data_IF_351128250859
#
_entry.id   IF_351128250859
#
_cell.length_a   1.000
_cell.length_b   1.000
_cell.length_c   1.000
_cell.angle_alpha   90.00
_cell.angle_beta   90.00
_cell.angle_gamma   90.00
#
_symmetry.space_group_name_H-M   'P 1'
#
loop_
_entity.id
_entity.type
_entity.pdbx_description
1 polymer ?
#
# COMPACT_ATOMS: atom_id res chain seq x y z
N UNK A 1 -5.34 17.65 27.80
CA UNK A 1 -5.00 18.20 29.07
C UNK A 1 -3.65 19.01 28.94
N UNK A 2 -3.67 19.86 27.64
CA UNK A 2 -2.81 20.75 27.21
C UNK A 2 -2.97 22.32 27.12
N UNK A 3 -4.06 22.53 28.19
CA UNK A 3 -4.65 23.75 27.64
C UNK A 3 -3.81 25.31 28.99
N UNK A 4 -3.14 24.49 30.43
CA UNK A 4 -2.93 25.32 31.17
C UNK A 4 -1.06 25.67 31.26
N UNK A 5 -0.57 25.13 30.23
CA UNK A 5 0.89 25.03 30.30
C UNK A 5 1.56 26.66 29.64
N UNK A 6 0.62 28.08 30.04
CA UNK A 6 1.28 29.20 30.27
C UNK A 6 2.30 29.41 30.31
N UNK A 7 3.48 29.66 29.40
CA UNK A 7 4.68 29.66 29.84
C UNK A 7 4.63 31.56 31.12
N UNK A 8 5.09 31.30 32.57
CA UNK A 8 4.83 32.19 33.22
C UNK A 8 6.04 33.03 33.16
N UNK A 9 6.17 34.16 32.12
CA UNK A 9 7.76 34.79 32.04
C UNK A 9 7.73 35.63 32.77
N UNK A 10 6.85 35.91 34.02
CA UNK A 10 7.17 37.48 34.90
C UNK A 10 8.29 37.22 35.58
N UNK A 11 9.09 35.96 36.20
CA UNK A 11 10.13 36.02 37.00
C UNK A 11 11.70 36.38 36.22
N UNK A 12 11.20 36.34 34.49
CA UNK A 12 12.77 37.16 33.91
C UNK A 12 12.92 38.51 33.78
N UNK A 13 11.57 39.17 34.26
CA UNK A 13 10.88 40.55 34.17
C UNK A 13 12.33 41.27 35.22
N UNK A 14 12.71 40.29 36.52
CA UNK A 14 13.72 40.72 37.16
C UNK A 14 14.99 40.12 36.93
N UNK A 15 15.57 39.92 35.79
CA UNK A 15 16.55 39.25 35.08
C UNK A 15 17.08 40.07 34.34
N UNK A 16 18.50 40.19 34.45
CA UNK A 16 19.14 40.43 32.95
C UNK A 16 19.97 39.81 32.54
N UNK A 17 19.97 40.04 30.97
CA UNK A 17 21.03 38.79 30.07
C UNK A 17 22.52 39.25 30.50
N UNK A 18 23.09 38.18 30.99
CA UNK A 18 24.78 38.67 31.17
C UNK A 18 25.62 38.55 29.36
N UNK A 19 25.60 37.18 29.26
CA UNK A 19 26.50 35.98 28.28
C UNK A 19 25.07 35.18 27.72
N UNK A 20 25.02 34.77 26.28
CA UNK A 20 25.06 33.56 25.65
C UNK A 20 25.91 32.57 26.00
N UNK A 21 26.01 31.26 26.31
CA UNK A 21 26.65 30.36 26.36
C UNK A 21 26.15 29.14 24.81
N UNK A 22 26.95 29.08 24.22
CA UNK A 22 26.32 27.90 23.04
C UNK A 22 27.04 26.81 23.49
N UNK A 23 26.31 25.61 23.88
CA UNK A 23 26.82 24.30 24.05
C UNK A 23 27.53 23.94 22.91
N UNK A 24 28.57 23.89 22.40
CA UNK A 24 29.60 23.11 21.39
C UNK A 24 28.76 21.90 21.42
N UNK A 25 29.34 21.12 22.64
CA UNK A 25 28.54 19.50 22.70
C UNK A 25 27.85 19.14 22.51
N UNK A 26 26.40 20.00 22.07
CA UNK A 26 25.50 19.47 21.82
C UNK A 26 25.10 19.05 20.61
N UNK A 27 24.42 17.62 20.76
CA UNK A 27 24.45 16.40 19.63
C UNK A 27 23.71 16.90 18.17
N UNK A 28 22.94 17.79 18.62
CA UNK A 28 21.83 18.82 17.33
C UNK A 28 22.89 19.26 16.76
N UNK A 29 23.83 20.27 17.25
CA UNK A 29 24.81 20.93 16.92
C UNK A 29 26.09 20.36 15.97
N UNK A 30 26.18 19.03 17.12
CA UNK A 30 27.53 18.67 16.35
C UNK A 30 27.31 17.73 15.16
N UNK A 31 25.84 17.46 15.07
CA UNK A 31 25.38 16.18 14.01
C UNK A 31 24.60 17.17 12.79
N UNK A 32 24.79 18.87 12.97
CA UNK A 32 24.18 19.17 12.07
C UNK A 32 22.61 19.75 12.17
N UNK A 33 21.90 18.96 12.76
CA UNK A 33 20.71 19.39 13.09
C UNK A 33 19.98 20.52 12.46
N UNK A 34 19.33 20.93 11.66
CA UNK A 34 18.62 22.52 11.57
C UNK A 34 17.48 22.67 12.27
N UNK A 35 16.85 21.51 12.87
CA UNK A 35 15.37 21.40 13.92
C UNK A 35 15.87 21.59 15.26
N UNK A 36 16.45 21.44 15.84
CA UNK A 36 16.28 22.18 17.35
C UNK A 36 17.52 22.91 17.77
N UNK A 37 17.41 24.18 18.30
CA UNK A 37 18.25 25.23 18.57
C UNK A 37 18.02 25.09 20.24
N UNK A 38 19.73 24.74 20.68
CA UNK A 38 19.57 25.34 22.41
C UNK A 38 20.26 26.14 23.07
N UNK A 39 20.03 26.82 23.14
CA UNK A 39 21.07 28.40 23.64
C UNK A 39 20.66 28.64 25.28
N UNK A 40 22.08 28.82 25.97
CA UNK A 40 21.75 28.85 27.46
C UNK A 40 22.10 30.21 27.60
N UNK A 41 21.61 30.97 28.37
CA UNK A 41 21.31 32.41 28.80
C UNK A 41 21.70 32.52 30.13
N UNK A 42 23.12 32.89 30.32
CA UNK A 42 23.68 33.48 32.05
C UNK A 42 22.87 34.90 31.55
N UNK A 43 22.15 34.68 32.87
CA UNK A 43 21.26 35.75 33.12
C UNK A 43 21.31 35.94 35.24
N UNK A 44 21.23 37.53 35.05
CA UNK A 44 21.60 37.49 36.77
C UNK A 44 20.68 38.68 37.61
N UNK A 45 20.29 38.65 38.36
CA UNK A 45 19.36 39.67 38.96
C UNK A 45 19.79 40.97 38.82
N UNK A 46 18.29 41.67 38.87
CA UNK A 46 18.81 43.00 38.94
C UNK A 46 18.58 43.88 40.20
N UNK A 47 18.07 43.04 41.24
CA UNK A 47 18.02 43.61 42.40
C UNK A 47 19.48 43.06 42.94
N UNK A 48 20.04 41.83 42.93
CA UNK A 48 21.38 41.44 43.50
C UNK A 48 22.39 41.36 42.02
N UNK A 49 23.50 41.72 41.46
CA UNK A 49 24.06 41.56 40.72
C UNK A 49 25.34 40.48 40.95
N UNK A 50 25.35 39.80 42.01
CA UNK A 50 25.94 39.01 42.36
C UNK A 50 25.17 37.30 42.12
N UNK A 51 24.03 37.44 42.37
CA UNK A 51 23.31 36.30 42.00
C UNK A 51 22.59 36.01 40.40
N UNK A 52 23.52 34.93 39.91
CA UNK A 52 23.72 34.47 38.91
C UNK A 52 22.74 33.46 38.54
N UNK A 53 21.94 33.07 37.37
CA UNK A 53 21.24 31.84 36.80
C UNK A 53 21.23 31.28 35.36
N UNK A 54 21.46 30.72 35.16
CA UNK A 54 21.44 30.08 33.77
C UNK A 54 20.09 29.44 33.32
N UNK A 55 19.82 30.14 32.38
CA UNK A 55 18.64 29.94 31.56
C UNK A 55 18.75 29.34 30.02
N UNK A 56 18.16 28.66 30.13
CA UNK A 56 17.80 27.56 28.81
C UNK A 56 16.83 27.86 28.35
N UNK A 57 17.13 28.23 26.76
CA UNK A 57 15.91 28.61 25.93
C UNK A 57 16.05 27.32 24.72
N UNK A 58 15.41 26.47 24.64
CA UNK A 58 15.08 25.81 23.56
C UNK A 58 14.23 25.55 22.37
N UNK A 59 14.34 25.76 21.43
CA UNK A 59 13.26 26.60 19.90
C UNK A 59 13.56 25.23 19.60
N UNK A 60 12.60 24.55 19.14
CA UNK A 60 11.97 23.06 18.33
C UNK A 60 10.93 23.68 17.13
N UNK A 61 11.80 23.70 15.83
CA UNK A 61 11.27 24.00 14.63
C UNK A 61 9.87 22.55 14.49
N UNK A 62 9.50 22.06 14.81
CA UNK A 62 8.60 20.66 14.86
C UNK A 62 7.52 21.67 15.78
N UNK A 63 6.82 22.87 16.38
CA UNK A 63 5.61 23.46 16.18
C UNK A 63 5.41 24.30 15.03
N UNK A 64 4.88 22.59 14.75
CA UNK A 64 3.46 22.88 13.91
C UNK A 64 2.47 23.20 14.89
N UNK A 65 1.74 23.37 15.11
CA UNK A 65 0.28 23.24 15.99
C UNK A 65 0.20 22.25 16.15
N UNK A 66 0.19 21.51 17.06
CA UNK A 66 -0.07 20.36 17.53
C UNK A 66 -1.65 19.73 17.92
N UNK A 67 -2.25 19.97 17.35
CA UNK A 67 -3.92 19.47 17.12
C UNK A 67 -3.88 18.08 17.59
N UNK A 68 -3.93 17.57 19.24
CA UNK A 68 -3.76 15.98 19.67
C UNK A 68 -2.79 15.33 19.74
N UNK A 69 -2.65 14.92 20.73
CA UNK A 69 -0.93 13.80 20.87
C UNK A 69 -2.30 12.60 20.30
N UNK A 70 -2.29 12.13 19.24
CA UNK A 70 -3.07 11.26 19.14
C UNK A 70 -2.22 9.40 19.29
N UNK A 71 -2.01 9.02 19.97
CA UNK A 71 -0.88 8.47 20.69
C UNK A 71 -1.20 7.26 19.44
N UNK A 72 -0.10 6.22 18.68
CA UNK A 72 -0.46 5.27 17.83
C UNK A 72 0.54 4.61 17.84
N UNK A 73 0.60 2.84 17.26
CA UNK A 73 1.53 2.09 17.09
C UNK A 73 2.23 1.33 18.48
N UNK A 74 3.51 0.95 18.45
CA UNK A 74 4.18 0.75 19.81
C UNK A 74 4.20 1.81 20.71
N UNK A 75 4.39 2.86 20.47
CA UNK A 75 4.50 3.65 21.80
C UNK A 75 2.92 4.41 22.17
N UNK A 76 1.67 3.59 21.51
CA UNK A 76 0.48 3.59 22.32
C UNK A 76 0.57 2.48 23.34
N UNK A 77 0.87 1.76 23.21
CA UNK A 77 1.56 0.22 23.78
C UNK A 77 1.99 0.77 25.69
N UNK A 78 3.37 0.94 24.88
CA UNK A 78 4.44 1.28 26.16
C UNK A 78 4.08 3.02 26.94
N UNK A 79 2.77 3.53 25.94
CA UNK A 79 2.69 5.05 26.97
C UNK A 79 4.35 6.23 26.46
N UNK A 80 4.54 5.65 25.63
CA UNK A 80 5.97 6.70 25.67
C UNK A 80 5.53 7.77 24.34
N UNK A 81 6.53 8.49 24.15
CA UNK A 81 6.20 9.83 23.15
C UNK A 81 5.78 9.21 21.96
N UNK A 82 4.60 9.42 21.47
CA UNK A 82 4.55 8.90 19.53
C UNK A 82 5.06 10.11 18.88
N UNK A 83 5.93 9.48 17.61
CA UNK A 83 6.47 10.41 16.69
C UNK A 83 5.15 10.34 15.55
N UNK A 84 5.39 11.56 14.85
CA UNK A 84 4.44 11.97 14.19
C UNK A 84 4.39 11.17 12.41
N UNK A 85 4.08 9.89 12.34
CA UNK A 85 4.03 9.53 11.12
C UNK A 85 2.90 9.62 10.44
N UNK A 86 2.95 10.02 9.23
CA UNK A 86 1.65 9.96 8.29
C UNK A 86 0.90 8.55 7.99
N UNK A 87 0.09 8.38 8.54
CA UNK A 87 -0.89 7.17 8.77
C UNK A 87 -1.28 6.44 7.92
N UNK A 88 -2.12 7.18 6.98
CA UNK A 88 -2.51 7.26 5.58
C UNK A 88 -1.70 6.48 4.68
N UNK A 89 0.00 7.24 4.62
CA UNK A 89 1.07 6.76 3.98
C UNK A 89 0.96 5.38 4.47
N UNK A 90 1.35 4.81 5.48
CA UNK A 90 1.86 3.84 6.17
C UNK A 90 0.67 2.43 5.95
N UNK A 91 -0.72 3.08 5.77
CA UNK A 91 -1.34 1.82 5.64
C UNK A 91 -1.85 1.84 4.12
N UNK A 92 -1.45 2.74 3.14
CA UNK A 92 -1.44 2.56 2.08
C UNK A 92 -0.32 1.41 1.52
N UNK A 93 1.15 1.92 1.83
CA UNK A 93 2.31 1.23 1.27
C UNK A 93 1.50 -0.46 2.20
N UNK A 94 1.31 -0.88 3.03
CA UNK A 94 1.15 -1.72 3.91
C UNK A 94 0.14 -2.42 2.96
N UNK A 95 -1.01 -1.98 2.49
CA UNK A 95 -2.21 -2.54 1.91
C UNK A 95 -1.44 -2.97 0.89
N UNK A 96 -0.58 -2.22 -0.23
CA UNK A 96 -0.30 -2.27 -1.64
C UNK A 96 0.58 -3.67 -1.25
N UNK A 97 1.91 -3.64 -0.60
CA UNK A 97 2.39 -5.09 -0.23
C UNK A 97 1.68 -6.29 0.69
N UNK A 98 0.66 -5.91 0.85
CA UNK A 98 -0.23 -7.18 1.20
C UNK A 98 -0.74 -8.04 -0.02
N UNK A 99 -1.50 -6.95 -0.46
CA UNK A 99 -2.06 -7.13 -1.96
C UNK A 99 -1.34 -7.61 -2.93
N UNK A 100 0.03 -7.43 -3.42
CA UNK A 100 0.58 -8.31 -3.66
C UNK A 100 1.33 -9.92 -3.42
N UNK A 101 1.06 -9.82 -1.97
CA UNK A 101 1.38 -11.16 -1.12
C UNK A 101 0.33 -12.13 -1.60
N UNK A 102 -1.24 -11.34 -1.47
CA UNK A 102 -2.13 -12.05 -1.81
C UNK A 102 -2.05 -12.76 -3.04
N UNK A 103 -2.12 -11.86 -4.48
CA UNK A 103 -1.76 -12.02 -5.51
C UNK A 103 -0.83 -13.17 -6.19
N UNK A 104 0.71 -13.43 -4.94
CA UNK A 104 1.45 -14.13 -4.97
C UNK A 104 0.60 -15.76 -4.62
N UNK A 105 0.35 -15.82 -3.54
CA UNK A 105 -0.88 -17.08 -3.08
C UNK A 105 -1.74 -17.35 -4.01
N UNK A 106 -2.75 -16.46 -4.71
CA UNK A 106 -3.08 -16.99 -5.47
C UNK A 106 -3.16 -17.14 -6.71
N UNK A 107 -1.94 -16.81 -7.24
CA UNK A 107 -0.87 -17.41 -8.11
C UNK A 107 -0.40 -18.74 -8.06
N UNK A 108 0.14 -18.95 -6.75
CA UNK A 108 0.49 -19.95 -5.90
C UNK A 108 -0.48 -21.45 -5.95
N UNK A 109 -1.79 -21.27 -5.34
CA UNK A 109 -2.97 -21.85 -4.94
C UNK A 109 -3.85 -22.38 -6.16
N UNK A 110 -3.16 -21.39 -7.29
CA UNK A 110 -4.00 -21.38 -8.38
C UNK A 110 -5.56 -21.17 -8.27
N UNK A 111 -5.97 -19.87 -7.68
CA UNK A 111 -7.34 -19.97 -7.49
C UNK A 111 -7.47 -18.05 -7.46
N UNK A 112 -8.43 -17.60 -7.59
CA UNK A 112 -8.90 -16.17 -7.73
C UNK A 112 -9.34 -15.86 -6.65
N UNK A 113 -9.22 -14.37 -6.29
CA UNK A 113 -9.26 -14.00 -4.77
C UNK A 113 -10.28 -12.73 -4.89
N UNK A 114 -10.96 -12.47 -4.77
CA UNK A 114 -12.11 -11.61 -4.44
C UNK A 114 -11.26 -10.20 -3.77
N UNK A 115 -10.91 -9.02 -4.68
CA UNK A 115 -9.78 -7.94 -4.07
C UNK A 115 -11.19 -7.23 -3.20
N UNK A 116 -12.44 -7.22 -3.16
CA UNK A 116 -13.53 -6.74 -2.22
C UNK A 116 -12.76 -7.55 -0.27
N UNK A 117 -12.80 -8.66 -0.90
CA UNK A 117 -12.93 -9.70 -0.03
C UNK A 117 -11.28 -9.61 0.59
N UNK A 118 -10.27 -9.24 0.42
CA UNK A 118 -8.76 -9.10 0.64
C UNK A 118 -8.91 -7.63 1.36
N UNK A 119 -9.41 -6.76 0.72
CA UNK A 119 -9.41 -5.35 1.06
C UNK A 119 -10.49 -5.42 2.25
N UNK A 120 -11.62 -6.04 2.31
CA UNK A 120 -12.39 -5.97 3.84
C UNK A 120 -11.79 -6.42 4.95
N UNK A 121 -11.09 -7.76 4.54
CA UNK A 121 -10.43 -8.30 5.54
C UNK A 121 -9.03 -7.32 5.94
N UNK A 122 -8.62 -7.41 5.26
CA UNK A 122 -7.49 -6.06 5.55
C UNK A 122 -7.92 -4.79 6.20
N UNK A 123 -9.07 -4.33 6.53
CA UNK A 123 -9.49 -2.78 6.94
C UNK A 123 -10.21 -3.40 8.47
N UNK A 124 -10.39 -4.49 8.62
CA UNK A 124 -11.05 -5.15 10.14
C UNK A 124 -9.69 -5.79 10.15
N UNK A 125 -8.27 -6.15 10.06
CA UNK A 125 -7.24 -6.49 10.61
C UNK A 125 -6.75 -5.30 10.66
N UNK A 126 -6.58 -4.35 10.34
CA UNK A 126 -5.79 -3.08 10.36
C UNK A 126 -6.26 -2.12 11.41
N UNK A 127 -7.74 -2.02 11.62
CA UNK A 127 -8.62 -1.01 12.42
C UNK A 127 -8.03 -1.94 14.27
N UNK A 128 -8.51 -3.39 13.66
CA UNK A 128 -7.93 -3.98 15.19
C UNK A 128 -6.93 -4.34 15.76
N UNK A 129 -5.60 -3.92 14.73
CA UNK A 129 -4.42 -4.74 15.18
C UNK A 129 -3.69 -4.34 16.43
N UNK A 130 -4.08 -2.99 17.49
CA UNK A 130 -3.50 -2.91 18.56
C UNK A 130 -4.52 -4.38 19.43
N UNK A 131 -5.10 -3.87 19.93
CA UNK A 131 -6.18 -5.47 20.70
C UNK A 131 -5.44 -6.50 20.18
N UNK A 132 -5.37 -6.77 18.77
CA UNK A 132 -4.54 -8.22 18.26
C UNK A 132 -3.01 -8.51 19.15
N UNK A 133 -2.32 -7.49 18.85
CA UNK A 133 -1.00 -7.37 19.48
C UNK A 133 -1.38 -7.77 20.82
N UNK A 134 -2.34 -7.21 21.62
CA UNK A 134 -2.36 -6.79 22.93
C UNK A 134 -2.88 -8.44 23.87
N UNK A 135 -3.79 -9.19 22.88
CA UNK A 135 -3.85 -10.47 23.25
C UNK A 135 -3.12 -11.78 22.99
N UNK A 136 -1.38 -11.68 22.69
CA UNK A 136 -0.80 -12.56 22.70
C UNK A 136 0.57 -11.79 23.45
N UNK A 137 0.50 -11.98 24.73
CA UNK A 137 1.78 -11.79 26.01
C UNK A 137 3.21 -11.98 25.36
N UNK A 138 3.72 -12.90 24.41
CA UNK A 138 4.92 -13.44 23.77
C UNK A 138 5.22 -11.88 22.80
N UNK A 139 4.49 -12.02 21.87
CA UNK A 139 4.28 -10.35 20.83
C UNK A 139 4.32 -8.95 21.46
N UNK A 140 3.06 -9.24 22.63
CA UNK A 140 3.03 -8.00 23.43
C UNK A 140 4.87 -7.19 24.04
N UNK A 141 5.42 -8.36 24.69
CA UNK A 141 6.39 -7.51 25.61
C UNK A 141 7.34 -7.75 24.78
N UNK A 142 7.71 -8.35 23.67
CA UNK A 142 8.69 -8.21 22.52
C UNK A 142 8.51 -6.76 22.39
N UNK A 143 7.68 -6.35 21.69
CA UNK A 143 7.07 -4.88 21.01
C UNK A 143 7.54 -4.00 22.29
N UNK A 144 7.44 -4.77 23.60
CA UNK A 144 7.60 -3.41 24.58
C UNK A 144 9.17 -3.04 25.11
N UNK A 145 9.62 -4.13 24.98
CA UNK A 145 10.87 -4.59 25.78
C UNK A 145 11.58 -3.78 24.59
N UNK A 146 11.65 -3.53 22.98
CA UNK A 146 12.15 -2.80 22.06
C UNK A 146 11.72 -1.42 21.99
N UNK A 147 10.95 -1.05 21.89
CA UNK A 147 10.00 0.23 22.05
C UNK A 147 10.52 1.02 23.83
N UNK A 148 10.94 0.14 25.01
CA UNK A 148 11.10 0.86 25.78
C UNK A 148 12.86 1.11 25.69
N UNK A 149 13.67 0.22 25.26
CA UNK A 149 14.82 -0.10 25.04
C UNK A 149 15.39 1.24 24.15
N UNK A 150 14.49 1.67 23.03
CA UNK A 150 14.40 2.55 21.51
C UNK A 150 14.02 3.60 22.98
N UNK A 151 13.34 3.81 23.48
CA UNK A 151 12.98 5.30 24.08
C UNK A 151 14.37 5.54 25.12
N UNK A 152 14.42 4.67 26.03
CA UNK A 152 15.51 5.09 27.07
C UNK A 152 16.84 4.95 26.46
N UNK A 153 17.06 4.86 25.06
CA UNK A 153 18.30 5.56 24.42
C UNK A 153 18.47 7.05 24.74
N UNK A 154 17.19 7.65 24.18
CA UNK A 154 16.92 9.02 24.20
C UNK A 154 17.32 10.02 25.46
N UNK A 155 17.40 9.21 26.25
CA UNK A 155 17.12 9.63 27.72
C UNK A 155 18.86 10.08 28.26
N UNK A 156 19.09 11.30 28.45
CA UNK A 156 20.19 11.75 28.94
C UNK A 156 20.58 11.30 30.00
N UNK A 157 21.72 11.03 30.93
CA UNK A 157 21.92 10.68 32.10
C UNK A 157 22.06 12.78 32.79
N UNK A 158 21.90 12.86 33.47
CA UNK A 158 22.03 14.03 34.65
C UNK A 158 22.59 13.77 35.27
N UNK A 159 23.29 14.71 35.82
CA UNK A 159 24.28 15.01 37.16
C UNK A 159 23.30 15.01 38.20
N UNK A 160 23.25 14.43 39.32
CA UNK A 160 22.70 15.22 40.85
C UNK A 160 22.30 16.42 40.62
N UNK A 161 23.70 16.85 40.87
CA UNK A 161 23.47 19.22 40.79
C UNK A 161 22.62 19.49 39.90
N UNK A 162 22.89 18.91 38.57
CA UNK A 162 21.93 19.23 37.52
C UNK A 162 20.32 19.31 37.44
N UNK A 163 19.97 17.95 37.63
CA UNK A 163 18.60 17.60 38.49
C UNK A 163 18.25 18.06 39.63
N UNK A 164 18.94 18.46 40.52
CA UNK A 164 18.33 19.77 41.25
C UNK A 164 17.79 20.35 41.46
N UNK A 165 18.76 21.48 40.06
CA UNK A 165 18.43 22.74 39.23
C UNK A 165 17.01 22.74 38.47
N UNK A 166 17.52 21.43 37.98
CA UNK A 166 16.56 21.65 36.47
C UNK A 166 15.60 20.19 36.71
N UNK A 167 14.48 19.95 37.06
CA UNK A 167 13.67 19.00 37.37
C UNK A 167 13.13 18.15 35.76
N UNK A 168 13.49 18.78 34.88
CA UNK A 168 12.98 18.43 33.52
C UNK A 168 13.63 17.16 33.44
N UNK A 169 13.27 16.12 32.85
CA UNK A 169 14.10 15.06 31.61
C UNK A 169 14.46 15.56 30.78
N UNK A 170 15.71 15.26 30.18
CA UNK A 170 16.03 15.49 28.62
C UNK A 170 16.17 13.92 27.77
N UNK A 171 15.57 14.61 26.79
CA UNK A 171 15.53 13.79 25.71
C UNK A 171 16.33 14.02 24.48
N UNK A 172 17.43 13.36 23.88
CA UNK A 172 18.17 13.66 22.81
C UNK A 172 17.76 12.64 21.63
N UNK A 173 18.26 13.46 20.57
CA UNK A 173 18.18 12.56 19.15
C UNK A 173 19.47 11.82 19.19
N UNK A 174 19.45 10.34 19.01
CA UNK A 174 20.39 9.18 18.85
C UNK A 174 20.34 8.68 17.85
N UNK A 175 21.10 7.85 17.59
CA UNK A 175 21.24 7.36 15.85
C UNK A 175 20.56 5.96 16.51
N UNK A 176 19.43 5.44 15.02
CA UNK A 176 18.98 4.06 15.43
C UNK A 176 19.94 3.16 15.62
N UNK A 177 19.69 2.29 16.45
CA UNK A 177 20.80 1.01 16.39
C UNK A 177 20.46 0.09 15.17
N UNK A 178 21.08 -1.13 14.85
CA UNK A 178 21.02 -2.02 13.63
C UNK A 178 19.48 -2.82 13.89
N UNK A 179 19.09 -2.69 12.67
CA UNK A 179 17.92 -3.72 12.50
C UNK A 179 17.67 -4.77 13.06
N UNK A 180 16.52 -4.86 14.39
CA UNK A 180 15.67 -5.81 14.83
C UNK A 180 15.22 -6.22 14.12
N UNK A 181 14.95 -8.05 13.52
CA UNK A 181 14.29 -8.43 12.95
C UNK A 181 13.24 -8.99 13.58
N UNK A 182 13.67 -9.27 14.79
CA UNK A 182 12.27 -10.04 15.47
C UNK A 182 11.28 -9.43 16.32
N UNK A 183 12.07 -7.70 16.18
CA UNK A 183 10.64 -6.42 16.84
C UNK A 183 9.76 -6.61 14.90
N UNK A 184 10.25 -6.42 14.19
CA UNK A 184 9.75 -6.28 12.68
C UNK A 184 8.70 -7.77 12.37
N UNK A 185 9.29 -8.39 12.98
CA UNK A 185 8.30 -9.99 12.27
C UNK A 185 7.16 -10.06 13.75
N UNK A 186 7.46 -9.32 14.87
CA UNK A 186 6.41 -9.62 15.68
C UNK A 186 5.07 -8.22 15.48
N UNK A 187 5.96 -6.96 15.00
CA UNK A 187 5.03 -5.48 14.74
C UNK A 187 4.06 -6.31 13.32
N UNK A 188 5.27 -6.79 12.73
CA UNK A 188 3.83 -7.34 11.14
C UNK A 188 3.19 -8.69 11.79
N UNK A 189 2.78 -9.20 12.74
CA UNK A 189 1.88 -10.31 13.23
C UNK A 189 0.60 -10.52 12.83
N UNK A 190 -0.01 -9.17 13.18
CA UNK A 190 -1.72 -9.01 13.07
C UNK A 190 -1.63 -8.99 11.34
N UNK A 191 -1.13 -9.19 10.40
CA UNK A 191 -0.99 -9.09 8.95
C UNK A 191 -0.24 -11.01 8.65
N UNK A 192 0.66 -10.90 9.43
CA UNK A 192 0.96 -12.70 9.20
C UNK A 192 -0.41 -13.74 9.24
N UNK A 193 -1.30 -13.36 10.52
CA UNK A 193 -2.44 -13.54 10.91
C UNK A 193 -3.49 -13.77 9.58
N UNK A 194 -3.88 -12.48 8.69
CA UNK A 194 -4.55 -12.15 7.77
C UNK A 194 -4.13 -12.91 6.66
N UNK A 195 -2.64 -12.82 6.14
CA UNK A 195 -2.56 -14.02 5.38
C UNK A 195 -2.42 -15.26 5.37
N UNK A 196 -2.46 -15.65 6.80
CA UNK A 196 -2.95 -17.14 6.87
C UNK A 196 -4.47 -17.54 6.70
N UNK A 197 -5.36 -16.34 7.06
CA UNK A 197 -6.96 -16.81 7.26
C UNK A 197 -6.94 -16.54 5.27
N UNK A 198 -6.25 -15.84 4.78
CA UNK A 198 -6.14 -15.76 3.12
C UNK A 198 -6.16 -17.03 2.56
N UNK A 199 -4.78 -17.52 3.11
CA UNK A 199 -4.31 -18.79 2.66
C UNK A 199 -5.80 -20.05 2.93
N UNK A 200 -5.44 -19.59 4.10
CA UNK A 200 -6.75 -21.34 4.65
C UNK A 200 -8.33 -20.83 3.79
N UNK A 201 -8.87 -19.63 3.45
CA UNK A 201 -9.86 -19.41 2.86
C UNK A 201 -9.80 -19.50 1.10
N UNK A 202 -8.32 -19.37 0.57
CA UNK A 202 -8.68 -20.07 -0.66
C UNK A 202 -8.07 -21.78 -0.81
N UNK A 203 -7.65 -22.51 -0.13
CA UNK A 203 -7.88 -23.88 0.31
C UNK A 203 -9.21 -24.58 0.50
N UNK A 204 -10.04 -23.59 1.45
CA UNK A 204 -11.07 -23.97 1.82
C UNK A 204 -11.78 -24.24 0.19
N UNK A 205 -11.66 -23.05 0.10
CA UNK A 205 -12.55 -23.11 -1.87
C UNK A 205 -12.38 -23.95 -2.46
N UNK A 206 -10.65 -24.26 -2.55
CA UNK A 206 -10.20 -24.96 -3.62
C UNK A 206 -10.97 -26.39 -3.62
N UNK A 207 -10.79 -26.96 -2.21
CA UNK A 207 -11.47 -27.95 -1.69
C UNK A 207 -13.14 -28.15 -1.92
N UNK A 208 -13.66 -26.86 -1.30
CA UNK A 208 -15.51 -26.30 -2.10
C UNK A 208 -15.30 -26.60 -3.58
N UNK A 209 -14.78 -25.95 -4.70
CA UNK A 209 -14.63 -26.50 -6.15
C UNK A 209 -14.62 -28.07 -6.58
N UNK A 210 -13.83 -28.28 -5.32
CA UNK A 210 -13.88 -29.94 -5.97
C UNK A 210 -14.69 -30.38 -6.10
N UNK A 211 -15.56 -31.00 -4.98
CA UNK A 211 -16.67 -31.08 -4.41
C UNK A 211 -17.61 -31.20 -5.31
N UNK A 212 -18.05 -29.48 -5.87
CA UNK A 212 -19.12 -28.86 -6.24
C UNK A 212 -18.33 -28.15 -7.82
N UNK A 213 -18.26 -28.71 -8.62
CA UNK A 213 -17.56 -28.40 -9.85
C UNK A 213 -19.14 -27.41 -10.54
N UNK A 214 -18.66 -26.23 -11.05
CA UNK A 214 -19.91 -25.80 -11.53
C UNK A 214 -20.74 -26.26 -12.50
N UNK A 215 -21.49 -26.42 -12.54
CA UNK A 215 -22.93 -26.88 -13.61
C UNK A 215 -22.37 -26.78 -14.98
N UNK A 216 -21.89 -27.36 -15.68
CA UNK A 216 -21.54 -26.92 -17.04
C UNK A 216 -23.14 -26.97 -17.91
N UNK A 217 -23.84 -26.05 -18.22
CA UNK A 217 -24.74 -25.64 -18.67
C UNK A 217 -24.92 -25.80 -19.92
N UNK A 218 -25.06 -27.30 -20.49
CA UNK A 218 -24.87 -28.21 -21.85
C UNK A 218 -26.26 -27.33 -22.61
N UNK A 219 -25.90 -27.09 -23.55
CA UNK A 219 -26.49 -26.09 -25.04
C UNK A 219 -27.66 -27.72 -24.78
N UNK A 220 -28.96 -27.67 -24.96
CA UNK A 220 -30.21 -27.83 -25.13
C UNK A 220 -30.41 -27.47 -26.49
N UNK A 221 -29.61 -28.19 -27.55
CA UNK A 221 -30.18 -28.14 -28.80
C UNK A 221 -29.98 -29.28 -30.17
N UNK A 222 -30.91 -30.43 -29.75
CA UNK A 222 -30.95 -31.11 -30.75
C UNK A 222 -31.06 -30.49 -31.78
N UNK A 223 -29.96 -31.01 -32.63
CA UNK A 223 -29.63 -31.15 -34.35
C UNK A 223 -29.15 -32.40 -34.76
N UNK A 224 -29.09 -32.92 -36.06
CA UNK A 224 -28.90 -33.93 -36.06
C UNK A 224 -27.41 -33.50 -37.02
N UNK A 225 -26.59 -35.04 -36.62
CA UNK A 225 -25.10 -35.27 -37.13
C UNK A 225 -24.17 -33.68 -37.91
N UNK A 226 -23.87 -33.53 -36.74
CA UNK A 226 -22.02 -33.12 -37.39
C UNK A 226 -21.17 -33.56 -36.88
N UNK A 227 -20.18 -33.64 -37.84
CA UNK A 227 -18.71 -34.35 -37.83
C UNK A 227 -18.07 -34.40 -35.63
N UNK A 228 -16.89 -35.52 -36.01
CA UNK A 228 -16.71 -35.87 -34.56
C UNK A 228 -15.49 -34.48 -33.92
N UNK A 229 -14.84 -33.98 -35.18
CA UNK A 229 -14.23 -32.43 -35.21
C UNK A 229 -15.19 -31.18 -34.59
N UNK A 230 -16.62 -30.96 -35.28
CA UNK A 230 -17.32 -30.05 -34.86
C UNK A 230 -18.02 -30.07 -33.92
N UNK A 231 -17.88 -31.79 -33.05
CA UNK A 231 -18.53 -31.48 -31.46
C UNK A 231 -17.58 -31.16 -30.23
N UNK A 232 -16.10 -31.11 -30.77
CA UNK A 232 -15.17 -30.94 -30.21
C UNK A 232 -15.11 -29.47 -30.07
N UNK A 233 -14.82 -28.78 -31.42
CA UNK A 233 -14.90 -27.23 -31.56
C UNK A 233 -16.06 -26.72 -30.89
N UNK A 234 -17.26 -27.59 -30.96
CA UNK A 234 -18.80 -26.68 -30.14
C UNK A 234 -18.41 -27.09 -28.95
N UNK A 235 -17.92 -27.63 -28.39
CA UNK A 235 -17.94 -28.02 -26.80
C UNK A 235 -16.79 -27.43 -26.21
N UNK A 236 -15.87 -26.87 -26.75
CA UNK A 236 -14.62 -25.69 -26.67
C UNK A 236 -15.34 -24.51 -26.84
N UNK A 237 -16.08 -23.66 -27.73
CA UNK A 237 -16.82 -23.10 -27.63
C UNK A 237 -17.90 -22.43 -26.49
N UNK A 238 -18.41 -23.88 -25.87
CA UNK A 238 -19.24 -23.63 -24.88
C UNK A 238 -18.81 -23.65 -23.46
N UNK A 239 -16.84 -23.81 -23.57
CA UNK A 239 -16.52 -23.63 -22.16
C UNK A 239 -16.15 -22.11 -22.36
N UNK A 240 -15.29 -21.92 -23.95
CA UNK A 240 -14.29 -20.80 -23.99
C UNK A 240 -15.15 -19.66 -24.66
N UNK A 241 -15.51 -18.20 -24.50
CA UNK A 241 -16.02 -17.26 -25.07
C UNK A 241 -14.84 -17.19 -26.23
N UNK A 242 -15.76 -16.46 -27.18
CA UNK A 242 -15.60 -15.98 -28.83
C UNK A 242 -14.36 -15.01 -29.06
N UNK A 243 -13.69 -14.44 -27.89
CA UNK A 243 -12.99 -13.86 -27.47
C UNK A 243 -11.42 -14.14 -26.89
N UNK A 244 -11.74 -15.61 -26.38
CA UNK A 244 -10.45 -15.92 -25.88
C UNK A 244 -10.56 -16.78 -27.12
N UNK A 245 -11.03 -17.67 -27.44
CA UNK A 245 -10.76 -18.55 -28.80
C UNK A 245 -9.81 -17.53 -30.02
N UNK A 246 -10.33 -16.08 -30.11
CA UNK A 246 -9.64 -15.35 -31.44
C UNK A 246 -8.52 -15.09 -30.38
N UNK A 247 -8.34 -14.37 -29.50
CA UNK A 247 -6.87 -13.85 -28.76
C UNK A 247 -5.98 -15.01 -28.44
N UNK A 248 -6.13 -16.02 -28.21
CA UNK A 248 -5.35 -17.00 -27.02
C UNK A 248 -5.89 -16.84 -25.47
N UNK A 249 -6.35 -15.70 -25.21
CA UNK A 249 -5.96 -15.17 -23.93
C UNK A 249 -7.51 -15.62 -22.75
N UNK A 250 -6.71 -17.29 -22.34
CA UNK A 250 -8.12 -17.57 -21.76
C UNK A 250 -7.98 -17.15 -20.20
N UNK A 251 -9.66 -16.26 -20.00
CA UNK A 251 -10.02 -15.60 -18.98
C UNK A 251 -9.54 -16.63 -17.62
N UNK A 252 -10.04 -17.82 -17.67
CA UNK A 252 -10.73 -18.89 -16.94
C UNK A 252 -9.43 -19.70 -16.46
N UNK A 253 -8.15 -19.34 -16.54
CA UNK A 253 -6.63 -19.59 -16.83
C UNK A 253 -5.64 -18.27 -15.74
N UNK A 254 -6.27 -17.15 -15.62
CA UNK A 254 -5.99 -16.16 -14.92
C UNK A 254 -6.08 -16.27 -13.30
N UNK A 255 -4.60 -16.26 -12.55
CA UNK A 255 -5.11 -16.08 -10.98
C UNK A 255 -4.40 -14.85 -10.63
N UNK A 256 -5.07 -14.58 -9.54
CA UNK A 256 -4.51 -13.33 -8.35
C UNK A 256 -5.86 -12.97 -8.46
N UNK A 257 -5.81 -11.47 -7.66
CA UNK A 257 -6.66 -10.51 -7.09
C UNK A 257 -7.87 -10.16 -8.60
N UNK A 258 -8.48 -11.09 -8.68
CA UNK A 258 -9.95 -10.92 -9.86
C UNK A 258 -11.22 -11.67 -9.67
N UNK A 259 -11.95 -9.88 -9.63
CA UNK A 259 -13.52 -10.45 -8.68
C UNK A 259 -13.93 -11.61 -9.58
N UNK A 260 -14.51 -12.28 -8.66
CA UNK A 260 -15.44 -13.69 -9.31
C UNK A 260 -16.39 -14.02 -9.69
N UNK A 261 -17.08 -12.45 -10.43
CA UNK A 261 -17.89 -12.41 -11.20
C UNK A 261 -18.11 -13.45 -12.56
N UNK A 262 -19.15 -13.57 -13.28
CA UNK A 262 -19.10 -14.02 -14.57
C UNK A 262 -18.55 -12.89 -15.78
N UNK A 263 -17.21 -13.30 -16.09
CA UNK A 263 -16.87 -12.01 -17.47
C UNK A 263 -17.83 -12.44 -18.19
N UNK A 264 -18.68 -13.37 -18.77
CA UNK A 264 -19.22 -13.23 -20.10
C UNK A 264 -20.80 -13.09 -19.79
N UNK A 265 -21.53 -12.98 -20.85
CA UNK A 265 -22.68 -12.82 -21.14
C UNK A 265 -23.13 -13.71 -22.31
N UNK A 266 -24.23 -14.25 -21.68
CA UNK A 266 -25.19 -15.26 -22.94
C UNK A 266 -25.76 -14.75 -24.11
N UNK A 267 -25.50 -14.51 -24.87
CA UNK A 267 -26.74 -14.10 -26.70
C UNK A 267 -27.20 -15.37 -27.30
N UNK A 268 -28.11 -15.76 -27.45
CA UNK A 268 -28.66 -16.39 -28.46
C UNK A 268 -27.96 -17.92 -28.15
N UNK A 269 -27.91 -18.53 -26.53
CA UNK A 269 -27.39 -19.63 -26.39
C UNK A 269 -25.46 -19.86 -27.02
N UNK A 270 -24.72 -18.77 -27.01
CA UNK A 270 -23.45 -18.99 -27.16
C UNK A 270 -22.78 -17.49 -26.06
N UNK A 271 -21.75 -17.77 -25.74
CA UNK A 271 -20.47 -17.34 -24.52
C UNK A 271 -19.98 -15.74 -25.07
N UNK A 272 -19.95 -15.12 -24.84
CA UNK A 272 -19.50 -13.81 -25.37
C UNK A 272 -18.97 -13.30 -23.75
N UNK A 273 -17.56 -12.63 -24.11
CA UNK A 273 -16.67 -11.96 -23.39
C UNK A 273 -17.47 -10.61 -23.23
N UNK A 274 -17.84 -10.46 -21.56
CA UNK A 274 -18.57 -9.04 -21.25
C UNK A 274 -17.62 -7.66 -21.53
N UNK A 275 -17.73 -6.67 -21.59
CA UNK A 275 -16.51 -5.44 -21.32
C UNK A 275 -15.67 -5.41 -20.91
N UNK A 276 -15.76 -6.00 -19.43
CA UNK A 276 -15.13 -5.90 -17.95
C UNK A 276 -14.70 -7.01 -18.16
N UNK A 277 -14.57 -7.96 -18.62
CA UNK A 277 -13.97 -9.10 -19.02
C UNK A 277 -12.68 -9.01 -19.90
N UNK A 278 -13.14 -8.72 -21.05
CA UNK A 278 -11.93 -8.22 -21.74
C UNK A 278 -11.03 -7.10 -21.26
N UNK A 279 -11.24 -6.02 -20.46
CA UNK A 279 -10.48 -5.28 -19.84
C UNK A 279 -9.87 -5.68 -18.66
N UNK A 280 -10.20 -6.91 -18.13
CA UNK A 280 -9.80 -7.56 -16.99
C UNK A 280 -8.48 -8.15 -17.39
N UNK A 281 -8.78 -8.89 -19.05
CA UNK A 281 -8.05 -9.53 -19.69
C UNK A 281 -6.56 -8.93 -20.31
N UNK A 282 -6.57 -7.04 -20.10
CA UNK A 282 -5.58 -6.22 -20.26
C UNK A 282 -5.67 -6.07 -21.79
N UNK A 283 -6.86 -6.27 -22.33
CA UNK A 283 -7.35 -5.40 -23.54
C UNK A 283 -7.96 -4.14 -23.72
N UNK A 284 -8.25 -3.01 -25.02
CA UNK A 284 -8.68 -2.36 -24.81
C UNK A 284 -9.02 -1.72 -26.05
N UNK A 285 -10.11 -1.39 -26.26
CA UNK A 285 -10.33 -1.57 -27.84
C UNK A 285 -10.32 0.42 -28.08
N UNK A 286 -9.34 0.98 -29.63
CA UNK A 286 -8.62 1.94 -29.68
C UNK A 286 -10.02 2.21 -30.82
N UNK A 287 -10.35 3.14 -30.89
CA UNK A 287 -11.19 3.51 -31.77
C UNK A 287 -12.58 2.64 -32.37
N UNK A 288 -12.83 1.88 -31.32
CA UNK A 288 -14.30 1.12 -31.26
C UNK A 288 -13.29 -0.31 -32.88
N UNK A 289 -12.34 0.02 -33.47
CA UNK A 289 -11.64 -0.91 -34.82
C UNK A 289 -10.72 -1.87 -34.24
N UNK A 290 -9.83 -1.49 -33.33
CA UNK A 290 -8.61 -2.61 -32.72
C UNK A 290 -8.86 -2.70 -31.50
N UNK A 291 -8.35 -3.86 -31.12
CA UNK A 291 -8.62 -4.31 -30.18
C UNK A 291 -7.22 -4.79 -29.83
N UNK A 292 -6.17 -3.92 -28.41
CA UNK A 292 -4.75 -3.35 -28.12
C UNK A 292 -4.61 -4.23 -27.05
N UNK A 293 -3.36 -4.69 -26.30
CA UNK A 293 -3.28 -5.04 -25.34
C UNK A 293 -3.00 -3.71 -24.54
N UNK A 294 -3.21 -3.73 -23.43
CA UNK A 294 -2.75 -2.01 -22.59
C UNK A 294 -1.47 -2.09 -22.29
N UNK A 295 -1.08 -3.23 -22.04
CA UNK A 295 0.95 -3.56 -22.07
C UNK A 295 1.56 -2.97 -22.98
N UNK A 296 0.71 -3.13 -23.95
CA UNK A 296 1.53 -2.71 -25.56
C UNK A 296 1.02 -1.26 -26.20
N UNK A 297 0.01 -0.72 -25.09
CA UNK A 297 -0.37 0.83 -25.30
C UNK A 297 1.11 1.88 -25.77
N UNK A 298 1.79 1.85 -24.29
CA UNK A 298 2.95 2.76 -24.37
C UNK A 298 3.99 2.52 -25.43
N UNK A 299 4.00 1.28 -25.40
CA UNK A 299 5.40 0.87 -26.84
C UNK A 299 4.61 1.46 -28.34
N UNK A 300 3.76 1.11 -28.77
CA UNK A 300 2.48 1.88 -29.69
C UNK A 300 2.64 3.22 -29.98
N UNK A 301 2.59 3.89 -28.78
CA UNK A 301 2.62 5.15 -28.60
C UNK A 301 4.38 5.94 -29.04
N UNK A 302 5.16 5.38 -28.24
CA UNK A 302 6.56 5.05 -28.59
C UNK A 302 7.10 5.23 -30.15
N UNK A 303 6.37 4.39 -30.99
CA UNK A 303 6.23 3.65 -32.28
C UNK A 303 6.14 4.56 -33.08
N UNK A 304 4.99 5.31 -32.57
CA UNK A 304 4.34 6.72 -33.00
C UNK A 304 4.70 7.77 -33.73
N UNK A 305 5.67 7.68 -32.05
CA UNK A 305 6.47 9.41 -31.66
C UNK A 305 7.92 9.49 -32.42
N UNK A 306 8.45 8.12 -32.44
CA UNK A 306 9.51 7.75 -33.34
C UNK A 306 9.62 7.93 -34.48
N UNK A 307 8.35 6.89 -35.02
CA UNK A 307 8.43 6.75 -36.64
C UNK A 307 9.02 5.90 -36.71
N UNK A 308 10.11 5.09 -35.59
CA UNK A 308 10.33 3.38 -35.85
C UNK A 308 9.78 2.38 -35.31
N UNK A 309 9.78 1.06 -35.98
CA UNK A 309 9.54 0.13 -35.34
C UNK A 309 10.80 -0.83 -34.73
N UNK A 310 10.36 -0.35 -33.19
CA UNK A 310 11.61 -1.35 -32.33
C UNK A 310 11.07 -2.62 -31.96
N UNK A 311 9.60 -2.99 -31.92
CA UNK A 311 9.05 -4.15 -31.14
C UNK A 311 8.06 -4.24 -32.14
N UNK A 312 8.01 -5.45 -32.55
CA UNK A 312 6.74 -6.34 -32.81
C UNK A 312 5.56 -6.15 -31.88
N UNK A 313 4.70 -5.61 -31.90
CA UNK A 313 3.00 -5.48 -31.14
C UNK A 313 2.04 -5.68 -33.07
N UNK A 314 0.98 -6.99 -32.28
CA UNK A 314 0.30 -7.97 -32.57
C UNK A 314 -0.94 -6.65 -32.21
N UNK A 315 -2.29 -6.75 -33.00
CA UNK A 315 -3.38 -5.95 -32.95
C UNK A 315 -4.39 -7.34 -33.24
N UNK A 316 -6.11 -7.21 -32.69
CA UNK A 316 -6.79 -7.86 -33.59
C UNK A 316 -7.51 -6.48 -33.77
N UNK A 317 -8.26 -6.58 -35.39
CA UNK A 317 -9.26 -6.21 -35.79
C UNK A 317 -10.80 -6.32 -35.08
N UNK A 318 -11.85 -5.33 -34.78
CA UNK A 318 -13.02 -5.67 -34.36
C UNK A 318 -13.82 -5.42 -35.45
N UNK A 319 -14.88 -6.43 -35.36
CA UNK A 319 -15.72 -6.08 -36.57
C UNK A 319 -17.00 -6.80 -35.92
N UNK A 320 -17.67 -5.30 -35.31
CA UNK A 320 -18.78 -5.13 -35.28
C UNK A 320 -18.70 -5.78 -33.70
N UNK A 321 -19.21 -6.61 -33.06
CA UNK A 321 -19.19 -7.12 -31.32
C UNK A 321 -18.36 -8.74 -31.46
N UNK A 322 -17.61 -9.07 -32.93
CA UNK A 322 -17.03 -9.73 -32.85
C UNK A 322 -14.97 -9.36 -33.00
N UNK A 323 -14.25 -10.40 -32.10
CA UNK A 323 -12.57 -9.92 -33.13
C UNK A 323 -12.47 -11.12 -33.79
N UNK A 324 -11.79 -10.41 -34.97
CA UNK A 324 -11.26 -11.26 -35.87
C UNK A 324 -9.93 -12.08 -35.23
N UNK A 325 -9.84 -13.36 -35.75
CA UNK A 325 -8.97 -14.62 -35.28
C UNK A 325 -7.84 -14.09 -35.99
N UNK A 326 -7.55 -13.19 -36.50
CA UNK A 326 -6.01 -13.02 -37.17
C UNK A 326 -5.40 -11.44 -36.81
N UNK A 327 -4.40 -11.70 -36.06
CA UNK A 327 -3.71 -11.04 -35.49
C UNK A 327 -2.58 -10.02 -36.49
N UNK A 328 -2.93 -8.66 -36.29
CA UNK A 328 -2.56 -7.67 -37.61
C UNK A 328 -1.37 -7.04 -36.40
N UNK A 329 0.09 -6.89 -37.41
CA UNK A 329 1.09 -6.84 -36.93
C UNK A 329 0.98 -5.17 -37.03
N UNK A 330 1.22 -4.15 -35.79
CA UNK A 330 1.69 -3.09 -35.66
C UNK A 330 2.72 -2.07 -36.42
N UNK A 331 2.27 -1.05 -37.02
CA UNK A 331 3.17 0.04 -37.82
C UNK A 331 2.75 1.59 -36.92
N UNK A 332 4.33 2.15 -37.27
CA UNK A 332 3.61 3.67 -37.28
C UNK A 332 2.63 4.20 -37.56
N UNK A 333 2.05 3.80 -38.91
CA UNK A 333 1.25 4.22 -39.47
C UNK A 333 -0.10 3.76 -39.49
N UNK A 334 -0.35 2.43 -38.64
CA UNK A 334 -1.40 1.76 -38.51
C UNK A 334 -2.51 2.38 -37.54
N UNK A 335 -2.06 3.14 -36.50
CA UNK A 335 -2.97 4.20 -35.68
C UNK A 335 -2.62 5.51 -36.22
N UNK A 336 -3.36 6.17 -36.41
CA UNK A 336 -4.38 8.13 -35.76
C UNK A 336 -3.84 8.16 -34.37
N UNK A 337 -3.35 9.12 -33.94
CA UNK A 337 -3.41 9.55 -33.05
C UNK A 337 -4.97 9.86 -31.62
N UNK A 338 -5.76 10.13 -33.14
CA UNK A 338 -7.33 10.02 -32.71
C UNK A 338 -7.67 8.88 -32.12
N UNK A 339 -7.09 7.93 -32.46
CA UNK A 339 -7.07 6.52 -32.29
C UNK A 339 -7.31 6.10 -30.77
N UNK A 340 -5.89 6.40 -30.61
CA UNK A 340 -4.81 5.94 -29.24
C UNK A 340 -5.84 6.73 -28.06
N UNK A 341 -5.89 8.05 -28.50
CA UNK A 341 -6.64 8.55 -27.76
C UNK A 341 -7.84 8.50 -27.23
N UNK A 342 -8.93 7.89 -28.19
CA UNK A 342 -10.12 7.28 -27.97
C UNK A 342 -9.87 5.47 -27.60
N UNK A 343 -10.14 5.89 -25.89
CA UNK A 343 -9.74 3.98 -25.70
C UNK A 343 -11.43 3.99 -24.91
N UNK A 344 -11.99 2.86 -25.33
CA UNK A 344 -13.61 2.27 -25.26
C UNK A 344 -13.34 1.03 -24.73
N UNK A 345 -14.06 0.64 -24.21
CA UNK A 345 -14.48 -0.50 -23.35
C UNK A 345 -16.01 -1.66 -23.82
N UNK A 346 -16.86 -0.61 -23.99
CA UNK A 346 -18.19 -1.05 -24.99
C UNK A 346 -18.56 -1.76 -26.17
N UNK A 347 -17.53 -2.56 -26.40
CA UNK A 347 -17.55 -2.86 -27.72
C UNK A 347 -17.92 -4.23 -27.91
N UNK A 348 -17.79 -5.12 -27.06
CA UNK A 348 -17.87 -6.46 -27.54
C UNK A 348 -19.45 -7.28 -27.06
N UNK A 349 -20.58 -6.55 -26.91
CA UNK A 349 -21.89 -6.97 -26.75
C UNK A 349 -22.18 -8.18 -27.30
#
# INVERSE_FOLDING_TARGET
MVNDSKYNFTALVDLELVTMVVDCTFTGLSTGDPSTVRVFNVVRSRADTSDLYLVMMSLNVQNYEIPDHNRHGPASVTGTQSVRIHQELLHADILVVYLALVGLLSSIFRERIDPSVAIFLFEIIHAHRLPIVKSVPAILNEIITYSDAQYYQGVVAVSPTLAALSPFRFWTAYQLPSRDFTFLISSFFPKAILLSIIAGFTILRKIYRHYYPDPMRQRSSQSPERSMNDKTAVTLQGIVTHFEVSTGAVLQTRFGLISDYNNYVYFKGMKFASADGVYCSGYVVANGKFLVSSKDLPVIALMKLVGTRFVNVYVYEVDGNSVKDTARLVYPKTFMWSDLWRLNVMVLL
#
